data_IF_656921721528
#
_entry.id   IF_656921721528
#
_cell.length_a   1.000
_cell.length_b   1.000
_cell.length_c   1.000
_cell.angle_alpha   90.00
_cell.angle_beta   90.00
_cell.angle_gamma   90.00
#
_symmetry.space_group_name_H-M   'P 1'
#
loop_
_entity.id
_entity.type
_entity.pdbx_description
1 polymer ?
#
# COMPACT_ATOMS: atom_id res chain seq x y z
N UNK A 1 -20.48 18.75 -14.76
CA UNK A 1 -21.08 18.22 -14.11
C UNK A 1 -22.08 17.44 -14.38
N UNK A 2 -23.17 17.71 -15.12
CA UNK A 2 -24.01 17.00 -15.79
C UNK A 2 -23.97 16.22 -17.04
N UNK A 3 -23.36 16.70 -17.29
CA UNK A 3 -22.77 15.95 -19.15
C UNK A 3 -21.52 14.74 -18.29
N UNK A 4 -20.92 14.83 -16.88
CA UNK A 4 -19.63 13.92 -16.62
C UNK A 4 -20.63 12.69 -15.80
N UNK A 5 -22.19 12.95 -15.44
CA UNK A 5 -22.76 12.05 -14.89
C UNK A 5 -23.50 11.05 -16.02
N UNK A 6 -22.92 11.73 -17.01
CA UNK A 6 -24.19 10.62 -18.12
C UNK A 6 -23.26 10.10 -19.27
N UNK A 7 -21.66 10.01 -19.04
CA UNK A 7 -20.66 9.44 -19.70
C UNK A 7 -20.27 8.18 -18.87
N UNK A 8 -20.35 8.21 -18.13
CA UNK A 8 -20.64 6.79 -16.88
C UNK A 8 -21.83 5.48 -17.19
N UNK A 9 -22.54 6.10 -17.53
CA UNK A 9 -23.80 5.43 -17.80
C UNK A 9 -23.46 4.94 -19.23
N UNK A 10 -22.89 5.75 -19.90
CA UNK A 10 -22.85 5.65 -22.05
C UNK A 10 -21.81 4.93 -21.50
N UNK A 11 -21.24 4.99 -20.76
CA UNK A 11 -19.68 3.45 -20.63
C UNK A 11 -20.20 2.08 -20.33
N UNK A 12 -21.65 2.11 -19.39
CA UNK A 12 -21.99 1.00 -19.01
C UNK A 12 -22.84 0.04 -19.30
N UNK A 13 -24.11 0.85 -20.53
CA UNK A 13 -24.47 0.50 -22.02
C UNK A 13 -23.99 0.10 -23.16
N UNK A 14 -22.92 0.75 -23.07
CA UNK A 14 -22.37 -0.14 -24.51
C UNK A 14 -21.16 -1.59 -24.46
N UNK A 15 -21.16 -1.65 -23.06
CA UNK A 15 -21.19 -3.21 -22.67
C UNK A 15 -21.82 -4.34 -22.61
N UNK A 16 -23.26 -3.96 -22.12
CA UNK A 16 -24.37 -4.70 -22.44
C UNK A 16 -25.00 -5.15 -23.74
N UNK A 17 -24.81 -4.37 -24.74
CA UNK A 17 -25.23 -4.33 -25.97
C UNK A 17 -24.26 -5.22 -26.28
N UNK A 18 -23.08 -5.67 -25.69
CA UNK A 18 -22.06 -7.26 -26.41
C UNK A 18 -22.81 -8.93 -25.48
N UNK A 19 -23.92 -8.80 -25.17
CA UNK A 19 -24.47 -9.98 -24.28
C UNK A 19 -25.48 -10.51 -25.26
N UNK A 20 -25.80 -10.91 -26.29
CA UNK A 20 -26.38 -11.21 -27.10
C UNK A 20 -27.70 -12.29 -25.69
N UNK A 21 -28.24 -11.96 -25.09
CA UNK A 21 -29.62 -12.65 -24.32
C UNK A 21 -30.97 -11.70 -24.44
N UNK A 22 -31.64 -12.84 -24.62
CA UNK A 22 -33.30 -13.19 -24.76
C UNK A 22 -34.07 -12.03 -24.30
N UNK A 23 -35.15 -11.27 -25.28
CA UNK A 23 -36.44 -10.26 -24.89
C UNK A 23 -37.21 -10.98 -24.45
N UNK A 24 -37.31 -11.39 -23.14
CA UNK A 24 -38.55 -11.57 -22.35
C UNK A 24 -38.50 -11.10 -20.98
N UNK A 25 -37.63 -10.64 -20.44
CA UNK A 25 -37.17 -9.99 -19.12
C UNK A 25 -36.92 -8.40 -18.89
N UNK A 26 -37.16 -7.52 -19.99
CA UNK A 26 -36.99 -6.16 -20.37
C UNK A 26 -38.53 -5.46 -19.89
N UNK A 27 -39.54 -5.97 -19.82
CA UNK A 27 -40.65 -5.54 -19.70
C UNK A 27 -40.95 -5.14 -17.96
N UNK A 28 -40.24 -5.92 -17.04
CA UNK A 28 -40.42 -5.97 -15.60
C UNK A 28 -39.24 -5.01 -14.98
N UNK A 29 -38.84 -4.92 -15.76
CA UNK A 29 -37.56 -3.56 -15.54
C UNK A 29 -37.62 -1.95 -15.47
N UNK A 30 -38.68 -1.85 -16.67
CA UNK A 30 -39.63 -0.61 -16.92
C UNK A 30 -40.55 -0.02 -16.18
N UNK A 31 -40.91 -0.88 -15.26
CA UNK A 31 -42.37 -0.80 -14.69
C UNK A 31 -41.36 -0.52 -13.25
N UNK A 32 -40.40 -0.97 -12.77
CA UNK A 32 -39.59 -0.28 -11.45
C UNK A 32 -39.04 1.06 -11.64
N UNK A 33 -38.64 1.54 -12.84
CA UNK A 33 -37.69 2.67 -12.88
C UNK A 33 -38.55 3.30 -13.24
N UNK A 34 -39.67 3.64 -13.96
CA UNK A 34 -40.77 4.27 -13.56
C UNK A 34 -41.13 4.47 -12.06
N UNK A 35 -41.37 3.94 -11.58
CA UNK A 35 -41.83 4.04 -9.87
C UNK A 35 -40.88 4.73 -9.50
N UNK A 36 -39.62 4.37 -9.48
CA UNK A 36 -38.32 5.02 -8.97
C UNK A 36 -38.48 6.93 -9.17
N UNK A 37 -38.49 7.09 -10.57
CA UNK A 37 -38.36 7.90 -11.33
C UNK A 37 -40.10 9.52 -10.69
N UNK A 38 -40.85 8.75 -10.51
CA UNK A 38 -41.67 9.70 -9.96
C UNK A 38 -41.97 9.50 -8.27
N UNK A 39 -41.76 8.37 -7.61
CA UNK A 39 -41.10 8.75 -6.18
C UNK A 39 -39.84 10.10 -5.88
N UNK A 40 -39.28 10.43 -6.76
CA UNK A 40 -38.26 10.95 -6.65
C UNK A 40 -38.63 12.71 -7.07
N UNK A 41 -39.27 12.77 -7.99
CA UNK A 41 -40.12 13.71 -7.92
C UNK A 41 -41.05 14.33 -7.48
N UNK A 42 -41.34 13.91 -6.48
CA UNK A 42 -42.20 14.62 -5.25
C UNK A 42 -41.60 15.03 -4.06
N UNK A 43 -40.39 15.44 -3.75
CA UNK A 43 -39.73 15.75 -3.02
C UNK A 43 -38.59 16.56 -3.38
N UNK A 44 -39.06 17.76 -3.50
CA UNK A 44 -38.41 18.97 -4.21
C UNK A 44 -37.28 19.48 -3.06
N UNK A 45 -37.70 19.51 -2.01
CA UNK A 45 -37.41 19.83 -0.61
C UNK A 45 -35.69 18.54 -0.42
N UNK A 46 -35.63 18.01 -0.70
CA UNK A 46 -34.42 16.67 -0.16
C UNK A 46 -33.48 16.83 -1.65
N UNK A 47 -34.02 17.35 -2.68
CA UNK A 47 -33.09 17.98 -4.02
C UNK A 47 -32.50 19.16 -3.68
N UNK A 48 -33.08 20.31 -3.55
CA UNK A 48 -32.84 21.42 -2.88
C UNK A 48 -31.87 21.51 -1.33
N UNK A 49 -32.14 20.30 -0.60
CA UNK A 49 -31.28 20.12 0.63
C UNK A 49 -30.37 19.43 0.28
N UNK A 50 -29.94 18.33 -0.61
CA UNK A 50 -28.88 18.04 -1.31
C UNK A 50 -27.88 19.11 -1.74
N UNK A 51 -29.11 19.78 -2.92
CA UNK A 51 -27.92 21.21 -3.84
C UNK A 51 -27.29 22.15 -2.86
N UNK A 52 -28.21 22.30 -1.96
CA UNK A 52 -27.82 23.33 -0.82
C UNK A 52 -26.77 22.63 0.16
N UNK A 53 -26.80 21.67 0.42
CA UNK A 53 -25.52 20.44 1.15
C UNK A 53 -24.55 20.41 0.51
N UNK A 54 -24.06 20.41 -0.60
CA UNK A 54 -23.09 20.31 -1.69
C UNK A 54 -22.59 21.74 -1.93
N UNK A 55 -23.85 22.86 -2.08
CA UNK A 55 -23.09 24.22 -1.95
C UNK A 55 -22.60 24.66 -1.02
N UNK A 56 -23.22 24.31 0.53
CA UNK A 56 -22.67 24.57 1.26
C UNK A 56 -21.29 23.65 1.87
N UNK A 57 -21.02 22.68 1.72
CA UNK A 57 -19.93 21.49 2.06
C UNK A 57 -18.71 21.36 1.09
N UNK A 58 -18.98 22.27 -0.34
CA UNK A 58 -17.97 22.24 -1.41
C UNK A 58 -17.80 20.53 -1.48
N UNK A 59 -17.22 20.73 -3.16
CA UNK A 59 -16.69 19.68 -3.46
C UNK A 59 -15.58 18.57 -2.96
N UNK A 60 -14.84 18.92 -2.15
CA UNK A 60 -13.76 18.12 -1.54
C UNK A 60 -14.94 17.56 -0.10
N UNK A 61 -15.37 17.77 0.44
CA UNK A 61 -16.12 17.24 0.74
C UNK A 61 -16.81 16.15 0.65
N UNK A 62 -17.70 16.12 -0.55
CA UNK A 62 -18.52 15.10 -0.89
C UNK A 62 -17.19 14.07 -1.65
N UNK A 63 -16.16 14.51 -2.17
CA UNK A 63 -15.13 13.96 -2.67
C UNK A 63 -14.82 12.68 -1.66
N UNK A 64 -14.19 13.30 -0.37
CA UNK A 64 -13.60 12.39 0.54
C UNK A 64 -14.24 11.68 1.56
N UNK A 65 -16.14 11.94 1.44
CA UNK A 65 -17.13 11.05 2.03
C UNK A 65 -17.49 10.11 0.87
N UNK A 66 -17.36 10.40 -0.16
CA UNK A 66 -17.10 8.93 -0.71
C UNK A 66 -16.04 8.07 -1.01
N UNK A 67 -14.83 8.42 -0.57
CA UNK A 67 -13.62 7.79 -0.88
C UNK A 67 -14.06 7.14 0.41
N UNK A 68 -14.11 7.70 1.59
CA UNK A 68 -14.66 7.09 2.87
C UNK A 68 -15.92 5.45 2.77
N UNK A 69 -16.93 5.56 1.97
CA UNK A 69 -17.73 5.21 1.84
C UNK A 69 -17.27 3.72 0.98
N UNK A 70 -16.74 4.27 -0.25
CA UNK A 70 -16.19 3.05 -1.04
C UNK A 70 -14.73 2.19 -0.52
N UNK A 71 -13.95 2.97 -0.10
CA UNK A 71 -13.02 2.16 0.10
C UNK A 71 -13.10 1.50 1.67
N UNK A 72 -14.01 1.93 2.19
CA UNK A 72 -14.58 0.87 3.85
C UNK A 72 -13.94 -0.26 3.64
N UNK A 73 -13.00 -1.14 4.75
CA UNK A 73 -12.20 -2.17 4.52
C UNK A 73 -13.35 -3.66 4.85
N UNK A 74 -14.19 -3.22 5.43
CA UNK A 74 -15.49 -4.34 5.67
C UNK A 74 -15.90 -4.98 4.30
N UNK A 75 -15.70 -4.46 2.75
CA UNK A 75 -16.32 -4.52 1.78
C UNK A 75 -15.32 -6.30 1.11
N UNK A 76 -13.87 -5.43 1.23
CA UNK A 76 -13.18 -6.59 0.45
C UNK A 76 -13.73 -7.83 0.97
N UNK A 77 -13.63 -8.99 -0.06
CA UNK A 77 -13.40 -10.26 0.15
C UNK A 77 -12.26 -10.80 -0.91
N UNK A 78 -12.05 -12.30 -0.19
CA UNK A 78 -10.99 -12.67 -1.13
C UNK A 78 -11.75 -13.85 -2.25
N UNK A 79 -10.87 -13.38 -3.67
CA UNK A 79 -11.28 -14.27 -4.54
C UNK A 79 -11.01 -15.37 -4.21
N UNK A 80 -11.94 -16.50 -4.05
CA UNK A 80 -12.19 -18.25 -4.46
C UNK A 80 -12.63 -18.85 -2.64
N UNK A 81 -12.20 -19.89 -2.58
CA UNK A 81 -12.66 -20.66 -1.35
C UNK A 81 -11.63 -20.56 0.09
N UNK A 82 -12.09 -19.79 0.60
CA UNK A 82 -10.81 -19.67 1.81
C UNK A 82 -10.71 -20.82 2.76
N UNK A 83 -11.47 -21.53 3.02
CA UNK A 83 -11.43 -22.97 3.07
C UNK A 83 -10.54 -24.13 2.93
N UNK A 84 -9.77 -23.70 1.60
CA UNK A 84 -8.97 -24.48 1.38
C UNK A 84 -7.71 -24.05 0.78
N UNK A 85 -6.66 -24.24 1.57
CA UNK A 85 -5.24 -23.09 1.21
C UNK A 85 -4.51 -23.78 0.55
N UNK A 86 -4.51 -24.02 -0.60
CA UNK A 86 -4.20 -24.48 -2.22
C UNK A 86 -3.93 -23.39 -3.56
N UNK A 87 -2.97 -23.61 -3.58
CA UNK A 87 -2.68 -22.56 -4.75
C UNK A 87 -3.32 -23.06 -6.27
N UNK A 88 -3.83 -21.81 -7.05
CA UNK A 88 -4.76 -21.89 -8.01
C UNK A 88 -3.78 -21.59 -9.46
N UNK A 89 -3.81 -21.82 -10.51
CA UNK A 89 -2.90 -21.23 -12.13
C UNK A 89 -4.03 -21.02 -12.58
N UNK A 90 -4.53 -19.72 -13.00
CA UNK A 90 -5.43 -19.38 -13.89
C UNK A 90 -4.90 -17.75 -14.80
N UNK A 91 -5.50 -17.93 -15.50
CA UNK A 91 -5.45 -16.65 -16.60
C UNK A 91 -4.10 -16.72 -17.25
N UNK A 92 -3.31 -15.73 -17.27
CA UNK A 92 -1.71 -15.67 -17.42
C UNK A 92 -0.76 -16.36 -16.82
N UNK A 93 -1.49 -16.32 -15.25
CA UNK A 93 -0.25 -17.51 -14.70
C UNK A 93 0.18 -18.46 -15.17
N UNK A 94 -1.24 -19.24 -16.36
CA UNK A 94 -1.07 -20.65 -16.30
C UNK A 94 0.24 -20.84 -17.24
N UNK A 95 0.71 -19.94 -17.84
CA UNK A 95 2.16 -19.64 -19.18
C UNK A 95 3.01 -19.30 -18.31
N UNK A 96 2.69 -18.74 -16.91
CA UNK A 96 4.08 -18.37 -16.45
C UNK A 96 4.77 -19.62 -15.54
N UNK A 97 5.92 -19.86 -16.03
CA UNK A 97 6.74 -21.01 -14.55
C UNK A 97 6.22 -20.48 -13.19
N UNK A 98 6.36 -21.97 -12.88
CA UNK A 98 5.87 -22.05 -11.36
C UNK A 98 7.38 -22.55 -10.57
N UNK A 99 7.41 -21.32 -9.60
CA UNK A 99 7.62 -21.82 -8.34
C UNK A 99 6.57 -22.14 -7.10
N UNK A 100 6.97 -23.77 -6.66
CA UNK A 100 6.19 -24.75 -5.90
C UNK A 100 6.24 -23.81 -4.60
N UNK A 101 5.17 -23.78 -3.49
CA UNK A 101 5.13 -23.13 -2.56
C UNK A 101 4.23 -23.83 -2.05
N UNK A 102 3.81 -23.84 -0.57
CA UNK A 102 2.75 -23.86 0.48
C UNK A 102 2.72 -22.23 1.62
N UNK A 103 1.93 -22.10 1.87
CA UNK A 103 1.65 -21.48 2.95
C UNK A 103 1.46 -22.49 4.04
N UNK A 104 2.15 -21.48 5.07
CA UNK A 104 2.13 -22.63 7.13
C UNK A 104 1.48 -21.27 7.70
N UNK A 105 0.45 -21.95 7.95
CA UNK A 105 -0.23 -20.48 9.32
C UNK A 105 0.81 -20.78 10.61
N UNK A 106 1.29 -19.62 10.82
CA UNK A 106 2.11 -19.40 12.00
C UNK A 106 1.69 -18.57 13.11
N UNK A 107 0.53 -18.06 12.90
CA UNK A 107 0.08 -17.08 14.35
C UNK A 107 -1.35 -16.90 13.59
N UNK A 108 -2.34 -15.78 13.90
CA UNK A 108 -3.61 -15.80 14.08
C UNK A 108 -4.03 -14.98 15.13
N UNK A 109 -5.54 -14.07 15.12
CA UNK A 109 -6.23 -13.52 15.98
C UNK A 109 -5.59 -11.49 15.72
N UNK A 110 -5.52 -11.59 14.77
CA UNK A 110 -4.72 -9.72 14.40
C UNK A 110 -6.09 -9.48 13.60
N UNK A 111 -6.39 -8.47 13.87
CA UNK A 111 -7.44 -7.54 13.21
C UNK A 111 -6.81 -7.03 12.10
N UNK A 112 -7.12 -7.05 10.71
CA UNK A 112 -6.93 -6.28 9.55
C UNK A 112 -5.65 -6.23 9.51
N UNK A 113 -4.33 -6.47 9.87
CA UNK A 113 -3.51 -6.17 9.38
C UNK A 113 -2.73 -5.96 8.61
N UNK A 114 -2.12 -4.84 8.97
CA UNK A 114 -1.40 -3.63 7.67
C UNK A 114 0.24 -4.10 7.47
N UNK A 115 1.12 -4.24 8.58
CA UNK A 115 2.32 -4.62 8.82
C UNK A 115 2.85 -5.94 9.29
N UNK A 116 4.37 -5.95 9.06
CA UNK A 116 4.70 -7.39 9.92
C UNK A 116 6.44 -7.31 9.71
N UNK A 117 6.42 -6.78 11.42
CA UNK A 117 8.21 -6.47 11.54
C UNK A 117 8.88 -7.78 12.54
N UNK A 118 9.50 -8.04 12.28
CA UNK A 118 10.94 -8.98 12.85
C UNK A 118 11.98 -7.85 13.68
N UNK A 119 11.77 -8.20 14.93
CA UNK A 119 13.31 -7.13 15.58
C UNK A 119 14.84 -7.49 14.94
N UNK A 120 15.53 -6.49 14.52
CA UNK A 120 16.85 -6.77 13.99
C UNK A 120 17.57 -7.89 15.06
N UNK A 121 17.69 -9.42 14.00
CA UNK A 121 18.08 -10.60 15.10
C UNK A 121 17.23 -11.64 15.14
N UNK A 122 16.04 -11.47 15.20
CA UNK A 122 14.63 -12.11 15.61
C UNK A 122 14.39 -12.64 14.56
N UNK A 123 13.77 -14.42 14.95
CA UNK A 123 12.99 -15.34 13.88
C UNK A 123 11.67 -15.68 14.80
N UNK A 124 11.39 -15.42 15.54
CA UNK A 124 10.27 -15.96 16.23
C UNK A 124 9.44 -14.56 16.52
N UNK A 125 10.03 -13.65 17.77
CA UNK A 125 9.00 -12.39 17.93
C UNK A 125 8.64 -12.16 16.92
N UNK A 126 7.62 -11.10 16.71
CA UNK A 126 7.51 -10.65 15.59
C UNK A 126 6.15 -9.35 15.86
N UNK A 127 6.38 -8.09 15.17
CA UNK A 127 4.95 -7.39 15.83
C UNK A 127 4.24 -7.13 14.18
N UNK A 128 2.98 -7.00 14.82
CA UNK A 128 1.71 -6.58 13.17
C UNK A 128 1.18 -5.14 13.83
N UNK A 129 1.42 -4.27 12.75
CA UNK A 129 -0.09 -3.01 13.18
C UNK A 129 -1.26 -3.69 12.69
N UNK A 130 -2.06 -3.26 13.41
CA UNK A 130 -3.39 -3.31 12.61
C UNK A 130 -3.51 -2.08 12.14
N UNK A 131 -4.71 -1.66 11.34
CA UNK A 131 -5.34 -1.06 10.67
C UNK A 131 -6.24 0.57 11.88
N UNK A 132 -6.64 -0.45 12.94
CA UNK A 132 -7.57 0.55 13.91
C UNK A 132 -6.45 1.16 14.89
N UNK A 133 -5.32 0.79 14.70
CA UNK A 133 -4.69 1.64 15.78
C UNK A 133 -3.84 0.44 16.58
N UNK A 134 -3.69 -1.01 16.94
CA UNK A 134 -3.37 -1.29 17.48
C UNK A 134 -1.84 -2.28 17.27
N UNK A 135 -0.34 -2.07 18.13
CA UNK A 135 0.25 -2.53 17.74
C UNK A 135 0.34 -3.48 18.80
N UNK A 136 0.68 -5.14 17.81
CA UNK A 136 0.51 -6.48 18.85
C UNK A 136 1.88 -7.09 18.21
N UNK A 137 2.43 -8.00 19.17
CA UNK A 137 3.49 -9.09 19.37
C UNK A 137 2.55 -10.17 19.01
N UNK A 138 3.38 -10.99 17.99
CA UNK A 138 2.88 -12.42 18.47
C UNK A 138 4.35 -13.04 18.22
N UNK A 139 4.39 -14.66 18.52
CA UNK A 139 5.20 -15.67 18.35
C UNK A 139 4.95 -16.64 17.23
N UNK A 140 5.94 -17.06 16.32
CA UNK A 140 5.52 -18.24 15.46
C UNK A 140 5.41 -18.97 16.27
N UNK A 141 4.46 -19.92 15.85
CA UNK A 141 3.79 -21.03 16.15
C UNK A 141 3.60 -21.67 17.50
N UNK A 142 3.58 -20.54 18.67
CA UNK A 142 3.31 -20.73 19.79
C UNK A 142 1.89 -20.19 20.46
N UNK A 143 1.10 -19.98 19.53
CA UNK A 143 0.03 -19.15 19.21
C UNK A 143 -0.02 -18.39 21.09
N UNK A 144 0.86 -17.41 21.06
CA UNK A 144 1.05 -16.71 21.74
C UNK A 144 0.97 -14.93 21.16
N UNK A 145 0.18 -14.01 21.42
CA UNK A 145 -0.15 -13.04 20.63
C UNK A 145 -0.40 -12.09 22.19
N UNK A 146 -0.31 -10.47 21.69
CA UNK A 146 -0.57 -9.38 23.25
C UNK A 146 -0.54 -8.28 22.35
N UNK A 147 -1.25 -7.13 23.03
CA UNK A 147 -1.25 -5.76 22.87
C UNK A 147 0.29 -5.08 22.96
N UNK A 148 0.78 -4.13 22.47
CA UNK A 148 2.14 -3.02 23.18
C UNK A 148 1.58 -2.23 23.06
N UNK A 149 0.82 -1.49 22.31
CA UNK A 149 0.15 -0.01 22.01
C UNK A 149 -0.84 -0.14 21.12
N UNK A 150 -2.23 0.56 21.76
CA UNK A 150 -3.24 1.30 21.36
C UNK A 150 -3.00 2.46 21.09
N UNK A 151 -3.00 3.09 19.81
CA UNK A 151 -3.62 4.56 19.31
C UNK A 151 -4.84 4.53 18.95
N UNK A 152 -5.28 6.24 19.17
CA UNK A 152 -6.24 7.01 18.37
C UNK A 152 -5.86 7.11 16.53
N UNK A 153 -6.34 6.22 16.08
CA UNK A 153 -6.20 6.64 14.73
C UNK A 153 -7.44 6.70 13.88
N UNK A 154 -7.28 7.50 12.25
CA UNK A 154 -8.85 7.05 11.58
C UNK A 154 -8.39 5.98 10.71
N UNK A 155 -9.30 5.45 10.24
CA UNK A 155 -9.69 4.32 9.97
C UNK A 155 -10.62 3.56 8.81
N UNK A 156 -11.06 4.51 8.29
CA UNK A 156 -12.77 5.21 7.01
C UNK A 156 -11.84 4.48 6.10
N UNK A 157 -10.83 4.70 5.71
CA UNK A 157 -10.58 3.99 4.11
C UNK A 157 -9.16 3.24 4.56
N UNK A 158 -7.80 3.61 3.48
CA UNK A 158 -6.75 3.32 3.64
C UNK A 158 -5.95 4.37 4.84
N UNK A 159 -6.51 4.81 5.86
CA UNK A 159 -5.92 5.54 7.06
C UNK A 159 -6.02 4.37 7.77
N UNK A 160 -4.72 4.30 8.95
CA UNK A 160 -5.11 3.53 10.19
C UNK A 160 -3.61 3.90 10.68
N UNK A 161 -3.12 2.67 11.39
CA UNK A 161 -1.87 2.41 11.48
C UNK A 161 -1.38 1.40 10.44
N UNK A 162 -0.46 2.21 9.44
CA UNK A 162 0.02 1.74 8.49
C UNK A 162 1.63 0.91 8.51
N UNK A 163 1.83 0.99 9.38
CA UNK A 163 3.77 0.62 9.13
C UNK A 163 4.71 1.09 10.39
N UNK A 164 5.61 0.00 10.58
CA UNK A 164 6.61 0.02 11.74
C UNK A 164 7.66 0.12 11.12
N UNK A 165 8.52 0.25 11.34
CA UNK A 165 10.23 0.05 11.27
C UNK A 165 11.33 0.37 12.57
N UNK A 166 11.67 -1.06 12.74
CA UNK A 166 12.96 -0.86 13.77
C UNK A 166 14.04 -0.07 13.75
N UNK A 167 14.67 0.84 14.58
CA UNK A 167 15.48 1.42 14.55
C UNK A 167 16.64 0.46 14.61
N UNK A 168 18.19 -0.18 13.69
CA UNK A 168 19.15 -0.67 13.75
C UNK A 168 19.85 -1.09 14.59
N UNK A 169 19.56 -0.58 15.59
CA UNK A 169 20.57 -0.44 17.16
C UNK A 169 18.83 -0.63 18.06
N UNK A 170 18.22 -1.33 17.29
CA UNK A 170 16.83 -1.70 18.46
C UNK A 170 17.59 -2.03 19.75
N UNK A 171 17.85 -3.38 19.55
CA UNK A 171 17.97 -4.30 20.71
C UNK A 171 19.59 -3.48 21.80
N UNK A 172 19.91 -2.65 21.15
CA UNK A 172 20.69 -1.43 22.40
C UNK A 172 19.71 -0.38 22.94
N UNK A 173 19.16 0.61 21.91
CA UNK A 173 18.03 1.86 22.35
C UNK A 173 16.81 1.68 22.23
N UNK A 174 16.28 0.69 21.89
CA UNK A 174 14.55 0.10 22.15
C UNK A 174 13.82 0.93 21.62
N UNK A 175 14.04 1.71 20.20
CA UNK A 175 13.77 2.92 19.48
C UNK A 175 13.45 1.93 18.19
N UNK A 176 12.04 2.18 18.39
CA UNK A 176 11.26 1.72 16.78
C UNK A 176 10.26 3.11 16.55
N UNK A 177 9.60 2.93 14.89
CA UNK A 177 9.01 4.55 14.29
C UNK A 177 7.64 3.76 13.96
N UNK A 178 6.63 4.49 14.26
CA UNK A 178 5.20 4.06 13.59
C UNK A 178 4.58 5.06 12.43
N UNK A 179 3.81 4.27 11.34
CA UNK A 179 3.64 5.53 10.54
C UNK A 179 2.06 5.08 10.86
N UNK A 180 1.26 6.43 10.82
CA UNK A 180 -0.34 6.44 11.34
C UNK A 180 -0.48 7.47 10.48
N UNK A 181 -2.58 7.22 10.72
CA UNK A 181 -2.89 8.79 10.04
C UNK A 181 -3.50 8.92 11.68
N UNK A 182 -3.79 10.01 11.90
CA UNK A 182 -4.35 10.85 13.26
C UNK A 182 -5.23 12.56 12.37
N UNK A 183 -6.29 13.10 13.52
CA UNK A 183 -6.67 14.05 13.65
C UNK A 183 -5.50 14.84 14.09
N UNK A 184 -5.13 16.22 13.65
CA UNK A 184 -4.31 16.88 14.24
C UNK A 184 -5.05 18.88 13.86
N UNK A 185 -5.04 19.08 15.02
CA UNK A 185 -5.70 20.73 14.48
C UNK A 185 -7.46 20.10 13.80
N UNK A 186 -7.95 19.26 13.50
CA UNK A 186 -9.18 19.13 12.82
C UNK A 186 -8.64 18.67 11.48
N UNK A 187 -7.50 18.11 11.26
CA UNK A 187 -6.82 17.83 9.81
C UNK A 187 -6.51 16.69 9.78
N UNK A 188 -6.50 15.45 8.76
CA UNK A 188 -6.15 14.36 8.52
C UNK A 188 -4.84 14.44 8.48
N UNK A 189 -4.14 13.57 9.08
CA UNK A 189 -2.50 14.38 9.16
C UNK A 189 -1.64 12.26 9.10
N UNK A 190 -1.03 12.26 8.11
CA UNK A 190 0.01 10.74 8.49
C UNK A 190 1.19 11.49 9.18
N UNK A 191 1.15 10.55 10.36
CA UNK A 191 2.66 11.21 11.27
C UNK A 191 3.29 9.88 11.49
N UNK A 192 4.80 9.92 11.39
CA UNK A 192 5.60 9.21 11.81
C UNK A 192 6.27 9.84 13.53
N UNK A 193 6.16 8.71 14.44
CA UNK A 193 7.24 9.18 15.27
C UNK A 193 7.83 7.99 16.26
N UNK A 194 8.73 8.55 16.55
CA UNK A 194 9.90 7.51 17.18
C UNK A 194 9.34 6.64 18.74
N UNK A 195 9.25 6.08 18.90
CA UNK A 195 8.91 4.85 20.16
C UNK A 195 10.11 4.28 21.10
N UNK A 196 9.64 3.84 22.14
CA UNK A 196 10.94 3.88 23.35
C UNK A 196 10.31 1.92 23.61
N UNK A 197 11.17 1.07 23.32
CA UNK A 197 10.35 -0.24 24.19
C UNK A 197 11.58 -0.02 24.95
N UNK A 198 10.77 -0.62 26.46
CA UNK A 198 11.38 -0.81 27.58
C UNK A 198 12.50 -2.22 27.50
N UNK A 199 12.19 -2.94 27.12
CA UNK A 199 12.63 -4.44 27.09
C UNK A 199 13.19 -4.96 25.65
N UNK A 200 13.75 -4.46 24.96
CA UNK A 200 13.83 -4.79 23.48
C UNK A 200 14.21 -6.44 23.09
N UNK A 201 14.74 -7.00 23.87
CA UNK A 201 14.81 -8.25 23.92
C UNK A 201 13.74 -9.14 23.90
N UNK A 202 13.05 -8.80 25.11
CA UNK A 202 11.45 -9.70 25.50
C UNK A 202 10.38 -8.72 25.15
N UNK A 203 10.13 -8.64 23.75
CA UNK A 203 9.02 -7.47 23.39
C UNK A 203 7.95 -7.93 24.23
N UNK A 204 7.30 -8.99 24.41
CA UNK A 204 6.35 -9.88 24.92
C UNK A 204 5.76 -9.38 26.23
N UNK A 205 6.65 -8.87 26.99
CA UNK A 205 7.20 -8.35 28.13
C UNK A 205 7.25 -6.43 28.78
N UNK A 206 7.68 -6.09 26.70
CA UNK A 206 8.07 -4.78 27.07
C UNK A 206 6.73 -3.38 27.00
N UNK A 207 7.26 -2.39 27.56
CA UNK A 207 6.45 -1.60 27.81
C UNK A 207 6.56 -0.73 26.80
N UNK A 208 5.72 0.13 26.13
CA UNK A 208 5.76 0.77 24.55
C UNK A 208 5.98 2.44 25.91
N UNK A 209 6.90 3.30 25.69
CA UNK A 209 6.92 4.37 26.21
C UNK A 209 7.66 5.65 24.97
N UNK A 210 7.26 6.84 25.56
CA UNK A 210 8.18 8.09 24.71
C UNK A 210 7.08 8.16 23.47
N UNK A 211 6.71 9.04 22.86
CA UNK A 211 6.06 9.93 21.49
C UNK A 211 7.18 10.54 21.40
N UNK A 212 8.10 10.63 19.99
CA UNK A 212 8.84 11.71 19.42
C UNK A 212 7.98 12.15 18.23
N UNK A 213 7.34 13.00 17.66
CA UNK A 213 7.30 13.37 16.71
C UNK A 213 8.47 13.29 15.55
N UNK A 214 8.35 12.71 14.54
CA UNK A 214 9.63 12.68 13.74
C UNK A 214 8.84 13.77 12.25
N UNK A 215 7.77 13.56 12.00
CA UNK A 215 7.52 14.11 10.64
C UNK A 215 6.36 14.04 10.55
N UNK A 216 5.55 14.99 10.22
CA UNK A 216 3.47 14.85 9.48
C UNK A 216 3.44 15.73 8.43
N UNK A 217 2.41 15.30 7.81
CA UNK A 217 2.22 15.58 6.43
C UNK A 217 0.46 15.73 6.22
N UNK A 218 -0.28 17.01 6.10
CA UNK A 218 -1.58 16.76 6.14
C UNK A 218 -2.00 15.72 4.94
N UNK A 219 -2.88 15.30 4.89
CA UNK A 219 -3.83 14.41 4.13
C UNK A 219 -5.21 14.90 3.36
N UNK A 220 -4.80 15.24 2.24
CA UNK A 220 -5.76 16.15 1.41
C UNK A 220 -7.44 15.04 1.59
N UNK A 221 -7.01 13.64 1.37
CA UNK A 221 -7.86 12.58 1.59
C UNK A 221 -7.86 11.43 2.13
N UNK A 222 -8.44 10.58 2.33
CA UNK A 222 -8.28 9.15 3.49
C UNK A 222 -8.07 8.36 2.56
N UNK A 223 -7.62 8.35 1.39
CA UNK A 223 -6.75 7.35 0.83
C UNK A 223 -5.36 8.27 0.11
N UNK A 224 -4.62 6.55 -0.44
CA UNK A 224 -3.06 6.50 -0.57
C UNK A 224 -2.41 7.36 0.18
N UNK A 225 -2.45 6.92 1.58
CA UNK A 225 -1.86 6.91 2.81
C UNK A 225 -0.72 6.37 3.06
N UNK A 226 0.13 5.48 2.11
CA UNK A 226 0.86 4.29 1.90
C UNK A 226 1.12 4.11 3.38
N UNK A 227 2.22 3.78 3.94
CA UNK A 227 2.45 3.55 5.35
C UNK A 227 4.24 2.77 6.02
N UNK A 228 4.26 2.47 4.68
CA UNK A 228 6.20 1.34 4.87
C UNK A 228 6.50 1.93 5.67
N UNK A 229 7.82 2.03 6.64
CA UNK A 229 9.29 2.47 6.97
C UNK A 229 10.25 1.42 6.71
N UNK A 230 11.15 1.85 6.08
CA UNK A 230 12.40 1.19 6.39
C UNK A 230 13.88 1.63 6.61
N UNK A 231 14.50 1.24 7.64
CA UNK A 231 15.84 1.87 7.44
C UNK A 231 16.77 1.26 6.00
N UNK A 232 17.40 2.38 5.50
CA UNK A 232 18.62 1.75 4.25
C UNK A 232 19.63 0.97 5.12
N UNK A 233 20.56 0.74 4.13
CA UNK A 233 21.96 0.47 4.20
C UNK A 233 22.69 1.55 4.50
N UNK A 234 22.23 2.73 4.82
CA UNK A 234 22.93 3.62 4.72
C UNK A 234 22.12 4.05 6.35
N UNK A 235 21.64 3.63 6.99
CA UNK A 235 21.28 3.68 8.09
C UNK A 235 19.98 5.24 8.27
N UNK A 236 19.63 5.31 7.17
CA UNK A 236 18.56 6.61 7.24
C UNK A 236 16.99 5.66 7.19
N UNK A 237 16.00 6.56 7.90
CA UNK A 237 14.90 6.38 7.98
C UNK A 237 14.63 6.64 6.48
N UNK A 238 13.88 5.31 5.70
CA UNK A 238 12.81 5.49 4.50
C UNK A 238 11.50 6.30 4.67
N UNK A 239 10.80 7.17 4.18
CA UNK A 239 9.08 7.41 4.71
C UNK A 239 8.76 7.35 3.52
N UNK A 240 7.26 6.46 2.70
CA UNK A 240 6.87 6.95 1.45
C UNK A 240 5.52 7.44 1.75
N UNK A 241 5.11 8.57 1.05
CA UNK A 241 3.20 8.52 1.29
C UNK A 241 3.06 8.89 0.22
N UNK A 242 1.61 8.04 -0.29
CA UNK A 242 1.51 8.92 -1.92
C UNK A 242 0.90 9.90 -2.18
N UNK A 243 0.00 9.94 -2.70
CA UNK A 243 0.14 11.69 -3.44
C UNK A 243 -0.96 12.57 -2.61
N UNK A 244 -1.80 11.94 -1.80
CA UNK A 244 -2.34 12.22 -1.24
C UNK A 244 -3.98 12.12 -1.57
N UNK A 245 -3.78 11.89 -2.46
CA UNK A 245 -5.16 10.63 -2.90
C UNK A 245 -6.27 11.44 -3.83
N UNK A 246 -7.83 11.38 -3.65
CA UNK A 246 -8.61 11.28 -4.83
C UNK A 246 -8.23 10.33 -5.72
N UNK A 247 -9.27 10.28 -6.93
CA UNK A 247 -8.65 9.60 -8.44
C UNK A 247 -7.57 10.79 -8.93
N UNK A 248 -6.90 10.45 -9.85
CA UNK A 248 -6.00 11.52 -10.68
C UNK A 248 -5.28 13.14 -10.03
N UNK A 249 -4.92 12.60 -8.64
CA UNK A 249 -4.13 13.28 -8.10
C UNK A 249 -4.62 14.81 -8.43
N UNK A 250 -5.63 15.62 -7.72
CA UNK A 250 -6.01 16.81 -8.05
C UNK A 250 -5.23 17.90 -7.71
N UNK A 251 -4.34 17.17 -6.61
CA UNK A 251 -3.49 18.18 -6.01
C UNK A 251 -2.31 18.19 -6.92
N UNK A 252 -1.94 17.73 -7.92
CA UNK A 252 -0.48 17.10 -8.57
C UNK A 252 0.56 17.32 -7.98
N UNK A 253 0.16 16.57 -6.71
CA UNK A 253 1.39 16.01 -5.52
C UNK A 253 2.71 15.22 -6.40
N UNK A 254 2.12 14.40 -6.72
CA UNK A 254 3.37 13.08 -7.61
C UNK A 254 4.12 14.13 -8.38
N UNK A 255 4.00 14.63 -9.07
CA UNK A 255 4.46 15.95 -9.94
C UNK A 255 5.34 17.25 -9.20
N UNK A 256 4.98 17.55 -7.65
CA UNK A 256 5.40 18.48 -7.25
C UNK A 256 6.65 18.22 -5.88
N UNK A 257 7.49 18.03 -6.51
CA UNK A 257 9.13 17.99 -5.34
C UNK A 257 8.80 18.92 -4.16
N UNK A 258 8.19 19.30 -4.33
CA UNK A 258 8.47 21.25 -2.94
C UNK A 258 7.23 19.90 -1.50
N UNK A 259 5.90 19.11 -1.92
CA UNK A 259 5.60 18.31 -0.85
C UNK A 259 6.14 17.07 -0.52
N UNK A 260 6.16 16.55 0.65
CA UNK A 260 6.11 15.34 1.18
C UNK A 260 5.54 14.20 0.33
N UNK A 261 4.01 14.44 -0.19
CA UNK A 261 3.54 13.79 -0.49
C UNK A 261 4.18 13.17 -2.43
N UNK A 262 3.37 12.18 -2.59
CA UNK A 262 3.91 11.11 -4.05
C UNK A 262 5.19 11.46 -3.63
N UNK A 263 5.88 10.88 -2.61
CA UNK A 263 7.28 11.12 -2.80
C UNK A 263 8.17 9.81 -1.73
N UNK A 264 9.52 8.91 -2.27
CA UNK A 264 10.56 8.66 -1.17
C UNK A 264 11.17 9.82 -0.39
N UNK A 265 11.33 9.72 1.01
CA UNK A 265 11.72 10.18 1.75
C UNK A 265 12.90 10.17 2.44
N UNK A 266 14.26 10.60 2.84
CA UNK A 266 15.22 9.67 3.31
C UNK A 266 15.72 11.17 4.58
N UNK A 267 15.33 10.60 5.99
CA UNK A 267 15.87 11.00 6.93
C UNK A 267 16.87 11.01 8.00
N UNK A 268 17.80 11.38 8.64
CA UNK A 268 18.36 11.02 9.74
C UNK A 268 17.80 11.06 11.06
N UNK A 269 17.38 10.07 11.92
CA UNK A 269 16.27 10.01 13.13
C UNK A 269 17.53 10.32 14.15
N UNK A 270 18.28 10.05 14.22
CA UNK A 270 19.91 9.91 15.23
C UNK A 270 20.15 11.16 15.62
N UNK A 271 19.57 12.31 14.99
CA UNK A 271 20.47 13.88 15.27
C UNK A 271 18.75 14.36 15.16
N UNK A 272 19.10 15.92 15.39
CA UNK A 272 17.92 16.73 15.13
C UNK A 272 17.79 17.84 14.77
N UNK A 273 17.49 18.85 13.66
CA UNK A 273 17.98 20.05 13.66
C UNK A 273 16.81 21.07 13.16
N UNK A 274 16.65 22.76 13.98
CA UNK A 274 15.74 23.09 13.18
C UNK A 274 14.56 22.99 13.90
N UNK A 275 14.71 22.53 14.80
CA UNK A 275 13.24 22.21 16.01
C UNK A 275 12.53 20.64 15.35
N UNK A 276 13.17 20.20 13.79
CA UNK A 276 12.88 18.65 13.78
C UNK A 276 13.52 17.69 14.54
N UNK A 277 12.31 16.89 14.38
CA UNK A 277 13.21 15.63 15.29
C UNK A 277 13.86 14.65 14.71
N UNK A 278 14.56 15.36 13.45
CA UNK A 278 15.48 14.65 12.31
C UNK A 278 16.60 15.55 11.96
N UNK A 279 17.33 15.21 10.97
CA UNK A 279 18.25 15.99 10.08
C UNK A 279 18.20 15.76 8.70
N UNK A 280 18.52 16.31 7.22
CA UNK A 280 18.38 16.32 6.51
C UNK A 280 19.50 15.54 6.12
N UNK A 281 20.36 13.93 5.59
CA UNK A 281 21.36 13.65 5.27
C UNK A 281 21.66 14.93 3.62
N UNK A 282 23.30 15.15 4.11
CA UNK A 282 23.75 15.90 3.46
C UNK A 282 24.03 15.36 1.73
N UNK A 283 24.35 14.02 1.62
CA UNK A 283 23.78 13.40 0.11
C UNK A 283 22.42 13.49 0.15
N UNK A 284 21.56 14.02 0.26
CA UNK A 284 20.04 14.33 -0.54
C UNK A 284 19.98 15.07 -1.79
N UNK A 285 19.80 14.41 -2.94
CA UNK A 285 19.82 15.24 -3.78
C UNK A 285 19.15 16.35 -3.83
N UNK A 286 18.01 16.59 -3.05
CA UNK A 286 17.53 18.29 -3.27
C UNK A 286 17.62 19.01 -2.24
N UNK A 287 18.96 18.68 -1.71
CA UNK A 287 19.24 20.01 -0.33
C UNK A 287 19.12 21.33 -0.53
N UNK A 288 19.99 21.28 -1.90
CA UNK A 288 20.31 22.86 -1.76
C UNK A 288 19.64 23.27 -2.77
N UNK A 289 18.30 22.78 -3.43
CA UNK A 289 17.46 23.12 -4.49
C UNK A 289 15.79 23.56 -4.13
N UNK A 290 15.62 25.03 -4.13
CA UNK A 290 14.60 25.50 -3.30
C UNK A 290 13.27 25.48 -3.98
N UNK A 291 13.60 24.40 -5.10
CA UNK A 291 12.38 23.83 -6.00
C UNK A 291 11.86 22.56 -5.12
N UNK A 292 12.03 21.92 -4.35
CA UNK A 292 12.19 20.80 -3.82
C UNK A 292 12.21 20.92 -2.28
N UNK A 293 11.74 19.88 -1.51
CA UNK A 293 11.29 19.57 -0.34
C UNK A 293 12.84 18.67 -0.01
N UNK A 294 13.96 19.36 0.94
CA UNK A 294 15.28 18.53 1.07
C UNK A 294 15.11 17.13 1.55
N UNK A 295 14.01 16.98 2.20
CA UNK A 295 13.90 15.29 2.76
C UNK A 295 13.55 14.54 1.58
N UNK A 296 13.27 14.55 -0.13
CA UNK A 296 13.09 14.13 -0.98
C UNK A 296 14.24 13.65 -1.65
N UNK A 297 13.91 11.94 -1.26
CA UNK A 297 15.24 10.86 -2.17
C UNK A 297 14.56 11.09 -3.62
N UNK A 298 13.32 10.35 -3.80
CA UNK A 298 12.59 10.02 -5.24
C UNK A 298 11.28 10.70 -5.22
N UNK A 299 10.70 11.07 -6.26
CA UNK A 299 9.37 11.46 -6.30
C UNK A 299 8.41 10.72 -7.71
N UNK A 300 6.79 11.27 -7.79
CA UNK A 300 6.49 10.68 -8.75
C UNK A 300 5.90 9.22 -8.43
N UNK A 301 5.54 9.18 -7.11
CA UNK A 301 4.63 7.60 -6.66
C UNK A 301 2.88 8.20 -6.53
N UNK A 302 2.56 7.40 -6.77
CA UNK A 302 0.44 7.20 -6.89
C UNK A 302 0.41 6.73 -5.12
N UNK A 303 0.35 6.12 -4.67
CA UNK A 303 0.56 4.95 -3.27
C UNK A 303 1.70 3.77 -2.88
N UNK A 304 2.98 4.39 -2.77
CA UNK A 304 3.97 3.03 -2.79
C UNK A 304 3.72 2.21 -1.27
N UNK A 305 2.82 1.46 -1.56
CA UNK A 305 2.12 0.79 -0.44
C UNK A 305 3.38 0.07 0.26
N UNK A 306 4.36 -0.96 0.09
CA UNK A 306 5.07 -1.92 0.81
C UNK A 306 6.70 -1.64 -0.22
N UNK A 307 7.91 -1.47 0.41
CA UNK A 307 9.06 -1.35 0.07
C UNK A 307 10.63 -1.89 1.03
N UNK A 308 11.26 -2.72 0.53
CA UNK A 308 11.82 -2.98 1.32
C UNK A 308 13.90 -3.02 0.70
N UNK A 309 14.43 -2.88 0.95
CA UNK A 309 16.06 -2.90 0.00
C UNK A 309 16.07 -4.68 -0.09
N UNK A 310 16.74 -4.87 -0.88
CA UNK A 310 17.45 -6.01 -1.59
C UNK A 310 18.75 -5.91 -0.90
N UNK A 311 19.57 -7.43 -1.18
CA UNK A 311 21.14 -7.36 -0.27
C UNK A 311 21.79 -6.83 -0.82
N UNK A 312 21.53 -5.91 -1.78
CA UNK A 312 22.55 -5.28 -2.83
C UNK A 312 22.73 -3.92 -2.31
N UNK A 313 21.42 -3.46 -1.47
CA UNK A 313 21.12 -2.17 -1.16
C UNK A 313 20.19 -1.07 -1.87
N UNK A 314 19.58 -1.74 -2.83
CA UNK A 314 18.39 -1.37 -4.20
C UNK A 314 16.99 -1.33 -3.05
N UNK A 315 16.94 -0.29 -2.82
CA UNK A 315 15.21 -0.03 -2.81
C UNK A 315 14.13 -0.37 -3.63
N UNK A 316 13.59 -1.29 -3.37
CA UNK A 316 12.29 -1.77 -4.01
C UNK A 316 10.78 -1.57 -3.56
N UNK A 317 10.27 -0.66 -4.82
CA UNK A 317 9.08 -0.28 -4.25
C UNK A 317 7.90 -1.10 -4.94
N UNK A 318 6.94 -1.39 -4.60
CA UNK A 318 5.57 -1.42 -5.33
C UNK A 318 4.78 -0.09 -5.26
N UNK A 319 4.51 0.39 -6.51
CA UNK A 319 3.28 1.53 -6.52
C UNK A 319 1.46 0.77 -6.82
N UNK A 320 1.00 1.16 -6.09
CA UNK A 320 -0.54 1.12 -6.56
C UNK A 320 -1.08 1.88 -7.41
N UNK A 321 -1.56 1.49 -8.72
CA UNK A 321 -2.03 2.39 -9.95
C UNK A 321 -3.08 2.98 -9.58
N UNK A 322 -3.94 3.60 -10.76
CA UNK A 322 -5.02 3.84 -10.47
C UNK A 322 -6.22 2.90 -11.46
N UNK A 323 -5.85 3.19 -12.93
CA UNK A 323 -7.49 2.79 -13.93
C UNK A 323 -6.71 1.36 -14.18
N UNK A 324 -5.68 1.14 -14.78
CA UNK A 324 -5.03 -0.04 -15.56
C UNK A 324 -3.86 -1.01 -14.80
N UNK A 325 -2.93 -0.22 -14.46
CA UNK A 325 -1.55 -1.14 -14.16
C UNK A 325 -1.13 -0.66 -12.82
N UNK A 326 -0.34 -1.54 -12.55
CA UNK A 326 0.34 -1.81 -10.97
C UNK A 326 1.52 -2.17 -11.10
N UNK A 327 2.38 -1.39 -10.85
CA UNK A 327 4.01 -1.44 -11.00
C UNK A 327 5.00 -1.64 -9.72
N UNK A 328 6.46 -2.46 -10.24
CA UNK A 328 7.00 -2.09 -9.18
C UNK A 328 8.71 -1.60 -9.72
N UNK A 329 9.40 -0.69 -8.88
CA UNK A 329 10.28 -0.31 -9.42
C UNK A 329 11.30 0.09 -8.75
N UNK A 330 12.88 0.13 -9.20
CA UNK A 330 14.14 0.04 -8.30
C UNK A 330 14.08 1.51 -8.09
N UNK A 331 13.78 2.24 -6.91
CA UNK A 331 14.39 3.84 -6.39
C UNK A 331 15.64 4.15 -6.78
N UNK A 332 16.21 4.60 -7.47
CA UNK A 332 16.74 5.56 -7.77
C UNK A 332 16.97 6.91 -7.12
N UNK A 333 18.13 7.56 -6.27
CA UNK A 333 18.28 9.06 -6.31
C UNK A 333 18.07 9.65 -6.52
N UNK A 334 17.21 10.90 -6.33
CA UNK A 334 17.11 12.27 -7.71
C UNK A 334 15.98 11.70 -8.74
N UNK A 335 15.14 10.39 -8.69
CA UNK A 335 14.85 10.15 -10.14
C UNK A 335 13.27 10.66 -10.09
N UNK A 336 11.88 10.74 -10.79
CA UNK A 336 10.24 10.84 -10.94
C UNK A 336 10.20 9.61 -11.81
N UNK A 337 9.09 9.03 -10.82
CA UNK A 337 8.58 7.60 -11.19
C UNK A 337 7.25 7.91 -12.04
N UNK A 338 7.02 9.19 -12.26
CA UNK A 338 5.98 10.07 -13.80
C UNK A 338 4.28 10.04 -13.28
N UNK A 339 4.17 9.85 -12.06
CA UNK A 339 3.06 9.65 -11.31
C UNK A 339 2.19 10.94 -11.28
N UNK A 340 1.62 12.15 -11.91
CA UNK A 340 0.41 11.69 -12.68
C UNK A 340 0.61 11.70 -14.44
N UNK A 341 1.85 12.19 -14.87
CA UNK A 341 2.06 12.01 -16.28
C UNK A 341 1.62 10.46 -16.69
N UNK A 342 2.53 9.42 -15.84
CA UNK A 342 2.41 8.08 -16.50
C UNK A 342 2.03 7.38 -15.35
N UNK A 343 1.01 6.26 -15.45
CA UNK A 343 0.52 5.11 -14.61
C UNK A 343 1.57 4.07 -15.56
N UNK A 344 2.41 3.52 -15.02
CA UNK A 344 3.34 2.45 -15.42
C UNK A 344 4.36 2.73 -16.43
N UNK A 345 4.00 2.12 -17.35
CA UNK A 345 5.09 2.43 -18.06
C UNK A 345 4.17 3.05 -19.54
N UNK A 346 2.89 3.71 -19.34
CA UNK A 346 1.57 3.98 -20.24
C UNK A 346 1.68 5.77 -20.06
N UNK A 347 1.32 6.23 -20.78
CA UNK A 347 0.61 7.79 -20.52
C UNK A 347 -0.84 7.75 -19.91
N UNK A 348 -0.62 8.51 -18.87
CA UNK A 348 -1.64 8.70 -18.08
C UNK A 348 -3.05 10.12 -17.62
N UNK A 349 -1.99 11.24 -18.10
CA UNK A 349 -2.72 12.83 -18.49
C UNK A 349 -1.25 13.24 -19.00
N UNK A 350 -1.58 13.74 -20.20
CA UNK A 350 -2.77 13.52 -20.98
C UNK A 350 -2.69 11.83 -21.54
N UNK A 351 -3.59 10.94 -21.45
CA UNK A 351 -3.84 9.75 -21.91
C UNK A 351 -3.16 9.16 -23.27
N UNK A 352 -2.99 10.16 -24.01
CA UNK A 352 -2.10 10.07 -25.19
C UNK A 352 -0.89 10.67 -25.52
N UNK A 353 0.54 10.56 -26.11
CA UNK A 353 1.86 11.51 -26.13
C UNK A 353 2.16 12.02 -24.69
N UNK A 354 1.81 11.92 -23.19
CA UNK A 354 2.38 12.50 -22.60
C UNK A 354 4.15 12.46 -22.60
N UNK A 355 4.55 13.61 -22.04
CA UNK A 355 5.88 14.17 -21.99
C UNK A 355 6.49 12.82 -20.60
N UNK A 356 7.34 11.79 -21.80
CA UNK A 356 8.14 11.26 -20.61
C UNK A 356 10.03 11.81 -20.33
N UNK A 357 10.34 12.72 -20.80
CA UNK A 357 11.85 12.69 -20.91
C UNK A 357 11.79 13.01 -19.62
N UNK A 358 12.55 12.42 -18.77
CA UNK A 358 13.23 12.45 -17.59
C UNK A 358 12.29 11.45 -16.53
N UNK A 359 11.54 10.87 -17.02
CA UNK A 359 10.30 9.48 -16.22
C UNK A 359 11.41 8.56 -16.40
N UNK A 360 11.37 7.59 -15.10
CA UNK A 360 11.40 6.34 -14.91
C UNK A 360 10.79 5.55 -15.10
N UNK A 361 10.82 4.26 -15.52
CA UNK A 361 9.80 3.15 -16.06
C UNK A 361 9.68 2.63 -15.01
N UNK A 362 8.76 1.00 -14.87
CA UNK A 362 9.08 0.51 -13.45
C UNK A 362 9.79 -0.28 -14.22
N UNK A 363 10.04 -1.65 -13.49
CA UNK A 363 11.13 -2.88 -13.86
C UNK A 363 10.00 -3.89 -14.17
N UNK A 364 9.01 -3.84 -13.40
CA UNK A 364 7.76 -4.90 -13.57
C UNK A 364 6.25 -3.87 -13.64
N UNK A 365 5.24 -4.45 -14.16
CA UNK A 365 4.34 -3.76 -14.29
C UNK A 365 3.14 -5.20 -14.74
N UNK A 366 2.06 -5.09 -14.23
CA UNK A 366 0.48 -5.70 -14.95
C UNK A 366 -0.78 -5.24 -14.56
N UNK A 367 -1.41 -5.58 -15.79
CA UNK A 367 -2.97 -4.97 -15.78
C UNK A 367 -4.27 -5.40 -15.08
N UNK A 368 -5.29 -5.26 -15.50
CA UNK A 368 -6.59 -5.10 -14.49
C UNK A 368 -7.00 -6.91 -14.52
N UNK A 369 -6.42 -7.11 -15.84
CA UNK A 369 -6.51 -9.11 -15.66
C UNK A 369 -6.15 -10.00 -15.13
N UNK A 370 -4.75 -9.20 -14.53
CA UNK A 370 -3.80 -10.00 -13.46
C UNK A 370 -4.20 -9.98 -11.94
N UNK A 371 -4.43 -8.41 -12.20
CA UNK A 371 -4.91 -8.12 -10.51
C UNK A 371 -5.17 -6.60 -10.21
N UNK A 372 -5.24 -6.00 -9.18
CA UNK A 372 -6.29 -5.00 -8.68
C UNK A 372 -5.14 -3.95 -7.80
N UNK A 373 -4.29 -4.24 -7.60
CA UNK A 373 -3.77 -3.58 -5.88
C UNK A 373 -2.62 -4.14 -5.37
N UNK A 374 -1.37 -3.80 -6.17
CA UNK A 374 -0.17 -4.78 -6.17
C UNK A 374 0.07 -4.29 -4.21
N UNK A 375 0.88 -5.80 -3.47
CA UNK A 375 1.25 -5.80 -2.53
C UNK A 375 2.83 -5.87 -2.86
N UNK A 376 3.41 -5.23 -1.86
CA UNK A 376 5.03 -5.34 -2.21
C UNK A 376 5.29 -6.37 -1.42
N UNK A 377 6.85 -6.78 -1.37
CA UNK A 377 7.18 -7.70 -0.38
C UNK A 377 8.93 -7.82 -0.20
N UNK A 378 9.19 -8.82 -0.05
CA UNK A 378 11.02 -9.01 -0.16
C UNK A 378 11.60 -9.87 -1.02
N UNK A 379 12.67 -9.19 -0.96
CA UNK A 379 14.16 -10.24 -1.71
C UNK A 379 14.11 -11.73 -0.35
N UNK A 380 13.94 -12.75 -1.19
CA UNK A 380 13.65 -14.18 -0.57
C UNK A 380 15.35 -14.56 -0.26
N UNK A 381 15.86 -15.01 0.83
CA UNK A 381 16.76 -15.30 1.03
C UNK A 381 17.45 -16.51 1.96
N UNK A 382 16.61 -17.18 2.49
CA UNK A 382 16.51 -18.74 2.67
C UNK A 382 17.14 -19.57 2.20
N UNK A 383 17.37 -20.54 2.62
CA UNK A 383 18.17 -22.00 1.91
C UNK A 383 17.11 -22.96 1.76
N UNK A 384 16.12 -22.77 2.68
CA UNK A 384 14.71 -23.64 2.79
C UNK A 384 13.95 -23.78 1.09
N UNK A 385 13.81 -22.47 0.55
CA UNK A 385 13.59 -22.69 -1.56
C UNK A 385 14.78 -22.29 -1.96
N UNK A 386 15.36 -22.97 -2.21
CA UNK A 386 16.73 -22.87 -3.27
C UNK A 386 16.41 -21.60 -4.37
N UNK A 387 14.80 -22.09 -5.38
CA UNK A 387 14.34 -21.21 -6.09
C UNK A 387 13.93 -20.07 -6.37
N UNK A 388 13.65 -19.47 -5.07
CA UNK A 388 13.21 -18.21 -4.80
C UNK A 388 14.23 -17.65 -4.31
N UNK A 389 15.37 -18.09 -3.68
CA UNK A 389 16.56 -17.46 -3.71
C UNK A 389 17.35 -16.23 -3.99
N UNK A 390 17.19 -14.81 -3.96
CA UNK A 390 17.47 -14.42 -4.44
C UNK A 390 16.54 -13.12 -5.47
N UNK A 391 15.04 -13.99 -5.48
CA UNK A 391 14.24 -13.24 -6.33
C UNK A 391 12.88 -12.42 -5.30
N UNK A 392 12.69 -11.02 -5.82
CA UNK A 392 11.66 -10.15 -5.17
C UNK A 392 10.34 -11.34 -5.18
N UNK A 393 9.79 -11.19 -3.95
CA UNK A 393 8.40 -11.77 -3.68
C UNK A 393 7.38 -10.87 -3.64
N UNK A 394 6.46 -10.79 -4.09
CA UNK A 394 5.30 -9.63 -4.18
C UNK A 394 4.17 -10.35 -4.31
N UNK A 395 2.75 -9.40 -4.33
CA UNK A 395 1.08 -10.20 -4.15
C UNK A 395 0.20 -9.18 -4.62
N UNK A 396 -0.78 -9.54 -5.22
CA UNK A 396 -2.01 -8.41 -5.25
C UNK A 396 -3.19 -8.70 -4.30
N UNK A 397 -3.21 -7.23 -3.59
CA UNK A 397 -4.12 -7.70 -2.09
C UNK A 397 -5.43 -7.84 -2.63
N UNK A 398 -6.09 -8.07 -3.56
CA UNK A 398 -7.79 -8.33 -4.08
C UNK A 398 -7.75 -9.96 -4.54
N UNK A 399 -6.84 -9.66 -5.98
CA UNK A 399 -6.74 -11.41 -6.40
C UNK A 399 -5.85 -12.52 -5.51
N UNK A 400 -5.25 -12.24 -4.38
CA UNK A 400 -4.67 -13.06 -3.61
C UNK A 400 -3.45 -13.75 -4.42
N UNK A 401 -3.11 -13.35 -5.43
CA UNK A 401 -1.82 -13.71 -6.55
C UNK A 401 -0.86 -13.68 -5.93
N UNK A 402 0.25 -14.46 -5.45
CA UNK A 402 1.72 -14.45 -5.43
C UNK A 402 2.61 -14.27 -6.77
N UNK A 403 3.74 -13.77 -6.54
CA UNK A 403 4.54 -13.65 -7.79
C UNK A 403 6.08 -13.67 -7.47
N UNK A 404 7.15 -14.24 -8.04
CA UNK A 404 8.36 -13.84 -7.97
C UNK A 404 9.07 -13.20 -9.00
N UNK A 405 10.18 -12.18 -8.79
CA UNK A 405 10.92 -11.56 -10.46
C UNK A 405 11.76 -12.17 -10.24
N UNK A 406 12.45 -12.35 -10.89
CA UNK A 406 14.36 -11.97 -11.47
C UNK A 406 14.42 -10.32 -11.62
N UNK A 407 15.04 -9.74 -10.47
CA UNK A 407 15.58 -8.08 -10.71
C UNK A 407 16.09 -8.57 -11.83
N UNK A 408 16.56 -7.12 -12.40
CA UNK A 408 16.99 -6.67 -13.53
C UNK A 408 18.54 -6.33 -12.89
N UNK A 409 19.79 -6.26 -13.10
CA UNK A 409 20.91 -5.45 -13.05
C UNK A 409 20.83 -4.26 -12.71
N UNK A 410 20.39 -3.11 -13.98
CA UNK A 410 19.79 -1.88 -13.70
C UNK A 410 18.50 -1.40 -13.34
N UNK A 411 18.51 -0.68 -12.88
CA UNK A 411 17.08 -0.36 -12.58
C UNK A 411 15.97 0.31 -13.94
N UNK A 412 16.61 0.40 -14.96
CA UNK A 412 16.13 0.91 -16.16
C UNK A 412 15.82 0.01 -16.64
N UNK A 413 15.58 -1.21 -16.49
CA UNK A 413 15.71 -2.38 -17.02
C UNK A 413 14.45 -3.30 -16.80
N UNK A 414 13.75 -3.70 -17.38
CA UNK A 414 12.53 -4.80 -17.11
C UNK A 414 13.37 -6.56 -16.20
N UNK A 415 12.44 -6.58 -15.65
CA UNK A 415 12.48 -7.62 -14.64
C UNK A 415 12.79 -8.93 -16.12
N UNK A 416 13.99 -9.81 -15.45
CA UNK A 416 14.69 -10.75 -16.33
C UNK A 416 13.39 -11.67 -16.54
N UNK A 417 12.64 -12.24 -15.48
CA UNK A 417 11.36 -12.99 -15.44
C UNK A 417 11.02 -13.26 -14.22
N UNK A 418 9.62 -13.34 -14.56
CA UNK A 418 8.61 -13.39 -13.60
C UNK A 418 8.17 -15.28 -13.64
N UNK A 419 7.60 -15.50 -12.10
CA UNK A 419 7.42 -16.95 -11.46
C UNK A 419 6.16 -16.50 -10.71
N UNK A 420 5.20 -17.54 -11.36
CA UNK A 420 3.66 -17.81 -10.44
C UNK A 420 3.80 -18.72 -9.19
N UNK A 421 3.21 -17.95 -7.97
CA UNK A 421 4.01 -18.69 -6.87
C UNK A 421 2.06 -19.27 -6.29
N UNK A 422 1.33 -18.90 -7.15
CA UNK A 422 0.12 -19.05 -7.30
C UNK A 422 -1.29 -18.25 -6.92
N UNK A 423 -2.29 -18.32 -7.06
CA UNK A 423 -3.22 -17.60 -6.85
C UNK A 423 -4.08 -17.94 -5.44
N UNK A 424 -3.88 -17.22 -3.99
CA UNK A 424 -4.34 -18.06 -2.87
C UNK A 424 -5.81 -17.12 -2.76
N UNK A 425 -6.73 -17.40 -1.62
CA UNK A 425 -7.87 -17.01 -1.09
C UNK A 425 -7.49 -16.56 -0.15
N UNK A 426 -7.02 -15.48 -0.33
CA UNK A 426 -6.45 -14.61 0.99
C UNK A 426 -6.30 -12.93 0.53
N UNK A 427 -6.61 -11.92 0.84
CA UNK A 427 -6.57 -10.65 0.66
C UNK A 427 -4.99 -10.08 1.69
N UNK A 428 -4.00 -10.58 0.38
CA UNK A 428 -2.73 -10.62 0.93
C UNK A 428 -2.10 -8.58 1.27
N UNK A 429 -1.87 -8.21 2.68
CA UNK A 429 -2.42 -7.04 2.79
C UNK A 429 -0.79 -6.39 3.17
N UNK A 430 0.21 -7.48 3.61
CA UNK A 430 1.55 -7.31 3.86
C UNK A 430 1.93 -8.62 3.63
N UNK A 431 3.72 -8.52 4.13
CA UNK A 431 4.72 -9.13 4.19
C UNK A 431 5.14 -9.11 5.42
N UNK A 432 6.52 -9.88 6.10
CA UNK A 432 7.66 -9.78 6.82
C UNK A 432 8.21 -10.81 6.65
N UNK A 433 9.64 -9.96 6.84
CA UNK A 433 10.61 -10.90 6.76
C UNK A 433 12.07 -11.16 8.45
N UNK A 434 12.00 -12.34 8.72
CA UNK A 434 12.76 -13.02 9.95
C UNK A 434 14.28 -12.80 9.56
N UNK A 435 14.87 -12.81 10.78
CA UNK A 435 17.04 -12.56 10.64
C UNK A 435 17.20 -13.48 9.72
N UNK A 436 16.53 -14.82 9.72
CA UNK A 436 16.97 -16.18 8.96
C UNK A 436 16.48 -16.20 7.32
N UNK A 437 16.07 -15.00 6.74
CA UNK A 437 15.53 -14.63 5.43
C UNK A 437 14.00 -15.09 5.08
N UNK A 438 13.27 -15.45 5.94
CA UNK A 438 12.15 -16.57 5.85
C UNK A 438 11.19 -15.36 5.52
N UNK A 439 10.01 -15.52 4.40
CA UNK A 439 9.03 -14.55 4.49
C UNK A 439 7.65 -15.15 4.80
N UNK A 440 6.88 -13.98 4.89
CA UNK A 440 6.01 -14.02 6.17
C UNK A 440 4.81 -13.43 5.35
N UNK A 441 3.48 -13.66 4.90
CA UNK A 441 2.71 -12.63 4.30
C UNK A 441 1.56 -12.55 5.29
N UNK A 442 0.60 -11.70 5.62
CA UNK A 442 -1.02 -11.28 6.59
C UNK A 442 -1.77 -11.21 5.61
N UNK A 443 -3.00 -11.98 5.69
CA UNK A 443 -4.10 -11.92 5.30
C UNK A 443 -5.06 -11.03 6.54
N UNK A 444 -5.30 -10.08 5.75
CA UNK A 444 -5.86 -8.74 5.92
C UNK A 444 -7.54 -9.21 6.50
N UNK A 445 -8.40 -9.93 6.00
CA UNK A 445 -9.69 -10.50 6.42
C UNK A 445 -9.62 -11.81 7.36
N UNK A 446 -8.96 -12.78 7.30
CA UNK A 446 -8.88 -13.68 8.14
C UNK A 446 -7.83 -12.98 9.66
N UNK A 447 -7.23 -12.42 9.85
CA UNK A 447 -6.11 -11.65 10.68
C UNK A 447 -5.54 -13.18 11.12
N UNK A 448 -4.97 -13.65 9.56
CA UNK A 448 -3.60 -14.87 10.23
C UNK A 448 -2.33 -14.68 9.48
N UNK A 449 -1.70 -15.07 10.32
CA UNK A 449 -0.46 -14.68 9.14
C UNK A 449 0.24 -15.81 9.10
N UNK A 450 1.36 -16.12 7.68
CA UNK A 450 1.36 -16.78 6.93
C UNK A 450 3.20 -17.17 6.57
N UNK A 451 3.38 -18.15 6.90
CA UNK A 451 4.88 -18.09 6.27
C UNK A 451 5.35 -18.93 5.15
N UNK A 452 5.83 -18.70 4.09
CA UNK A 452 6.14 -18.97 2.76
C UNK A 452 7.10 -20.16 2.68
N UNK A 453 6.38 -21.29 2.59
CA UNK A 453 7.30 -22.80 3.06
C UNK A 453 7.69 -23.66 1.60
N UNK A 454 8.18 -24.65 1.58
CA UNK A 454 8.61 -25.72 0.58
C UNK A 454 6.65 -26.61 0.63
N UNK A 455 6.69 -26.25 -1.10
CA UNK A 455 5.37 -27.41 -0.96
C UNK A 455 6.03 -28.71 -0.48
N UNK A 456 4.72 -29.42 -0.37
CA UNK A 456 4.84 -30.86 0.10
C UNK A 456 4.54 -31.69 -0.62
N UNK A 457 4.48 -31.26 -1.83
CA UNK A 457 4.27 -32.16 -3.01
C UNK A 457 5.46 -31.82 -4.17
#
# INVERSE_FOLDING_TARGET
MFQEFLFFFESFDKNLKRLQINIHQTTQIFKLSNRIFFTWKKNSIYFFLFIFFVFSNGCEWVQKTLVEVLGAPDKYKAEGNSSLLQPIYSGKDVTKERILISLEEVSSGFQQPTDIQFPPGETETFLVTEQKGTLRWGKVRKNETGILLTLNVLSESEQGLLGLAFHPDFLKNGKFYLNYVLKVNGKDTSRVSEWIASSPKELDKSKITAERIIMEVVQPYPNHNAGQLAFGPDHYLYIAWGDGGWKDDPKKNGQNPKTLLGSMLRIDVNSSENGKGYKIPEDNPFINDSCCAPETFAYGFRNPWRYSFDPKGRLIVADVGQDLWEEVSIVERGKNYGWNIKEASHCFEPKRNCKQEGLIDPIYEYGREEGQSITGGYVYSNSLISDLNGKYIFADFVSGRIWALDLPDESTQPAKKVYSLGKWPLLISSFGKDAAGKVYLSDFGSGKIYRIDRSKN
#
